data_IF_147201710773
#
_entry.id   IF_147201710773
#
_cell.length_a   1.000
_cell.length_b   1.000
_cell.length_c   1.000
_cell.angle_alpha   90.00
_cell.angle_beta   90.00
_cell.angle_gamma   90.00
#
_symmetry.space_group_name_H-M   'P 1'
#
loop_
_entity.id
_entity.type
_entity.pdbx_description
1 polymer ?
#
# COMPACT_ATOMS: atom_id res chain seq x y z
N UNK A 1 -28.75 -31.33 -34.27
CA UNK A 1 -29.62 -30.69 -35.03
C UNK A 1 -30.08 -29.55 -34.28
N UNK A 2 -29.80 -28.40 -34.43
CA UNK A 2 -30.16 -26.98 -34.72
C UNK A 2 -30.99 -26.32 -33.97
N UNK A 3 -30.42 -25.60 -32.42
CA UNK A 3 -31.21 -24.45 -32.11
C UNK A 3 -30.17 -23.28 -31.87
N UNK A 4 -30.33 -22.48 -32.99
CA UNK A 4 -30.07 -21.40 -33.40
C UNK A 4 -31.47 -20.51 -33.42
N UNK A 5 -32.01 -19.22 -32.47
CA UNK A 5 -31.86 -18.32 -33.04
C UNK A 5 -32.78 -17.20 -31.72
N UNK A 6 -31.98 -16.30 -31.74
CA UNK A 6 -32.44 -14.81 -30.88
C UNK A 6 -32.09 -14.39 -29.28
N UNK A 7 -31.53 -13.20 -29.35
CA UNK A 7 -30.31 -12.14 -29.34
C UNK A 7 -29.92 -12.20 -27.86
N UNK A 8 -28.51 -11.69 -27.96
CA UNK A 8 -27.57 -11.18 -27.26
C UNK A 8 -27.62 -9.59 -27.77
N UNK A 9 -28.04 -8.55 -26.59
CA UNK A 9 -27.00 -7.13 -26.90
C UNK A 9 -26.95 -7.40 -25.59
N UNK A 10 -25.41 -7.33 -25.40
CA UNK A 10 -24.55 -6.58 -24.95
C UNK A 10 -23.90 -5.30 -25.40
N UNK A 11 -24.31 -4.53 -24.44
CA UNK A 11 -23.79 -3.21 -24.50
C UNK A 11 -22.31 -3.34 -25.10
N UNK A 12 -21.53 -2.98 -26.79
CA UNK A 12 -19.97 -2.46 -26.55
C UNK A 12 -19.88 -1.59 -25.46
N UNK A 13 -18.75 -1.76 -24.69
CA UNK A 13 -17.32 -0.95 -23.82
C UNK A 13 -16.50 -0.93 -24.98
N UNK A 14 -15.94 0.17 -25.86
CA UNK A 14 -15.19 -0.12 -26.48
C UNK A 14 -13.60 -0.04 -26.21
N UNK A 15 -12.81 -0.88 -26.40
CA UNK A 15 -11.32 -0.94 -25.95
C UNK A 15 -10.55 0.29 -26.30
N UNK A 16 -10.04 0.83 -25.75
CA UNK A 16 -8.57 1.77 -26.92
C UNK A 16 -7.84 1.33 -25.65
N UNK A 17 -7.00 0.70 -26.91
CA UNK A 17 -5.43 -0.12 -26.99
C UNK A 17 -4.73 1.29 -26.40
N UNK A 18 -3.96 1.22 -24.76
CA UNK A 18 -2.94 1.36 -24.75
C UNK A 18 -1.95 1.67 -25.24
N UNK A 19 -1.31 2.14 -26.46
CA UNK A 19 0.06 2.12 -27.15
C UNK A 19 0.39 3.14 -26.52
N UNK A 20 1.20 3.44 -25.24
CA UNK A 20 2.57 4.66 -24.53
C UNK A 20 3.24 4.36 -25.79
N UNK A 21 3.47 5.47 -26.89
CA UNK A 21 3.99 5.93 -27.42
C UNK A 21 5.06 7.20 -26.76
N UNK A 22 6.70 7.13 -26.56
CA UNK A 22 7.27 8.26 -25.25
C UNK A 22 7.26 9.49 -26.33
N UNK A 23 6.64 10.41 -26.54
CA UNK A 23 7.08 12.05 -26.56
C UNK A 23 7.04 12.66 -25.44
N UNK A 24 7.96 13.58 -25.45
CA UNK A 24 8.14 14.20 -24.16
C UNK A 24 7.56 15.25 -23.75
N UNK A 25 7.22 14.78 -22.23
CA UNK A 25 6.14 16.06 -21.11
C UNK A 25 7.22 17.09 -20.94
N UNK A 26 6.98 18.31 -21.86
CA UNK A 26 7.24 19.23 -21.22
C UNK A 26 5.95 20.02 -20.61
N UNK A 27 5.62 20.46 -20.23
CA UNK A 27 5.09 21.54 -19.50
C UNK A 27 3.76 21.45 -18.39
N UNK A 28 4.58 21.21 -17.19
CA UNK A 28 3.81 21.18 -15.44
C UNK A 28 3.02 22.67 -16.06
N UNK A 29 1.66 22.99 -16.25
CA UNK A 29 0.89 23.58 -15.97
C UNK A 29 -0.36 23.92 -16.33
N UNK A 30 -1.10 22.98 -16.57
CA UNK A 30 -2.15 22.85 -17.24
C UNK A 30 -3.46 22.55 -16.10
N UNK A 31 -3.33 21.72 -15.52
CA UNK A 31 -3.94 20.95 -14.18
C UNK A 31 -5.23 22.19 -13.26
N UNK A 32 -4.40 23.25 -13.44
CA UNK A 32 -5.48 24.34 -12.65
C UNK A 32 -6.46 24.81 -13.00
N UNK A 33 -7.45 24.71 -14.03
CA UNK A 33 -8.26 25.56 -14.89
C UNK A 33 -9.84 24.66 -15.01
N UNK A 34 -9.53 23.63 -14.31
CA UNK A 34 -11.31 22.75 -14.73
C UNK A 34 -12.21 22.75 -13.12
N UNK A 35 -11.78 23.38 -12.11
CA UNK A 35 -12.65 23.22 -10.96
C UNK A 35 -13.26 25.31 -10.69
N UNK A 36 -13.98 25.15 -11.37
CA UNK A 36 -15.00 26.28 -11.52
C UNK A 36 -16.84 26.06 -12.25
N UNK A 37 -17.51 25.42 -12.13
CA UNK A 37 -18.94 25.69 -11.70
C UNK A 37 -19.91 24.39 -11.43
N UNK A 38 -20.14 24.26 -10.25
CA UNK A 38 -21.21 23.92 -9.43
C UNK A 38 -21.40 23.96 -8.26
N UNK A 39 -22.16 24.77 -7.19
CA UNK A 39 -22.45 24.96 -6.02
C UNK A 39 -21.94 24.52 -4.76
N UNK A 40 -21.41 25.31 -3.87
CA UNK A 40 -20.82 25.07 -2.57
C UNK A 40 -21.39 24.26 -1.48
N UNK A 41 -21.36 22.65 -2.24
CA UNK A 41 -21.42 21.89 -1.34
C UNK A 41 -20.46 21.91 -0.20
N UNK A 42 -20.77 21.69 0.64
CA UNK A 42 -19.28 21.61 1.96
C UNK A 42 -18.76 20.27 1.57
N UNK A 43 -17.55 20.22 0.84
CA UNK A 43 -16.48 19.34 0.98
C UNK A 43 -16.74 17.78 1.95
N UNK A 44 -16.53 17.46 2.05
CA UNK A 44 -16.62 15.83 3.17
C UNK A 44 -15.31 15.61 3.12
N UNK A 45 -15.05 15.96 4.33
CA UNK A 45 -14.25 15.08 5.28
C UNK A 45 -13.24 14.27 4.95
N UNK A 46 -11.81 13.86 4.79
CA UNK A 46 -11.19 12.49 3.85
C UNK A 46 -10.34 12.47 5.39
N UNK A 47 -11.31 10.52 5.28
CA UNK A 47 -10.90 10.17 6.58
C UNK A 47 -9.48 9.22 5.54
N UNK A 48 -8.72 8.82 5.13
CA UNK A 48 -7.60 8.47 4.41
C UNK A 48 -7.09 7.34 5.49
N UNK A 49 -6.93 5.93 5.03
CA UNK A 49 -6.49 5.16 5.61
C UNK A 49 -4.81 4.62 4.74
N UNK A 50 -4.09 4.28 5.39
CA UNK A 50 -3.21 3.52 4.56
C UNK A 50 -2.92 2.34 4.79
N UNK A 51 -2.13 1.74 4.28
CA UNK A 51 -1.24 0.43 4.85
C UNK A 51 0.20 0.83 4.40
N UNK A 52 0.89 0.53 5.34
CA UNK A 52 2.23 0.63 5.28
C UNK A 52 3.05 0.10 3.86
N UNK A 53 3.37 -1.33 4.09
CA UNK A 53 3.82 -1.59 2.56
C UNK A 53 3.36 -1.98 1.38
N UNK A 54 4.35 -1.90 0.46
CA UNK A 54 4.04 -1.61 -0.78
C UNK A 54 3.06 -0.73 -1.09
N UNK A 55 2.43 -0.10 -0.43
CA UNK A 55 1.66 1.13 -0.06
C UNK A 55 2.37 2.52 0.10
N UNK A 56 3.26 2.89 1.30
CA UNK A 56 3.93 4.27 1.66
C UNK A 56 5.37 3.21 1.99
N UNK A 57 5.79 2.33 2.22
CA UNK A 57 7.20 2.05 2.37
C UNK A 57 7.41 0.41 1.62
N UNK A 58 8.93 0.54 0.97
CA UNK A 58 8.64 -0.65 0.22
C UNK A 58 9.47 -1.58 1.01
N UNK A 59 10.78 -1.01 1.78
CA UNK A 59 11.36 -1.73 3.08
C UNK A 59 10.76 -1.54 4.82
N UNK A 60 10.95 -2.88 5.20
CA UNK A 60 10.68 -2.59 6.51
C UNK A 60 11.55 -3.48 7.47
N UNK A 61 12.00 -2.34 8.48
CA UNK A 61 12.77 -2.93 9.47
C UNK A 61 12.21 -3.91 10.67
N UNK A 62 11.12 -3.98 10.78
CA UNK A 62 10.72 -5.82 11.41
C UNK A 62 11.07 -6.69 10.84
N UNK A 63 11.14 -7.01 9.63
CA UNK A 63 11.20 -8.01 8.56
C UNK A 63 12.87 -8.32 8.23
N UNK A 64 13.48 -6.80 8.06
CA UNK A 64 14.73 -6.50 7.67
C UNK A 64 14.89 -6.99 6.14
N UNK A 65 13.64 -7.05 5.56
CA UNK A 65 13.84 -6.64 3.90
C UNK A 65 14.08 -5.74 3.58
N UNK A 66 15.39 -5.61 2.64
CA UNK A 66 15.85 -4.49 2.21
C UNK A 66 14.82 -3.77 0.82
N UNK A 67 15.09 -2.62 0.71
CA UNK A 67 14.09 -2.08 -0.82
C UNK A 67 14.59 -2.79 -2.07
N UNK A 68 16.05 -3.55 -2.10
CA UNK A 68 16.37 -4.34 -3.34
C UNK A 68 15.08 -5.80 -3.19
N UNK A 69 15.51 -6.15 -1.64
CA UNK A 69 14.19 -7.32 -1.46
C UNK A 69 12.64 -7.20 -1.72
N UNK A 70 12.57 -6.10 -0.96
CA UNK A 70 11.03 -5.41 -1.15
C UNK A 70 10.72 -5.92 -2.76
N UNK A 71 11.27 -4.91 -3.63
CA UNK A 71 10.76 -4.44 -5.08
C UNK A 71 10.94 -6.19 -6.27
N UNK A 72 12.19 -6.76 -5.14
CA UNK A 72 12.08 -8.31 -6.18
C UNK A 72 10.50 -8.94 -5.09
N UNK A 73 10.56 -9.47 -4.07
CA UNK A 73 9.59 -9.89 -3.54
C UNK A 73 8.11 -9.27 -4.31
N UNK A 74 7.92 -7.74 -4.76
CA UNK A 74 6.57 -7.13 -5.15
C UNK A 74 6.70 -7.69 -6.25
N UNK A 75 7.14 -7.75 -7.13
CA UNK A 75 7.50 -8.38 -8.86
C UNK A 75 6.72 -9.79 -8.73
N UNK A 76 7.40 -10.63 -7.91
CA UNK A 76 6.97 -12.13 -7.72
C UNK A 76 5.50 -11.93 -7.47
N UNK A 77 4.92 -10.91 -6.83
CA UNK A 77 3.76 -10.63 -6.82
C UNK A 77 2.14 -10.38 -8.15
N UNK A 78 3.29 -10.03 -8.73
CA UNK A 78 2.26 -9.14 -9.60
C UNK A 78 2.96 -9.50 -10.99
N UNK A 79 3.37 -10.66 -11.24
CA UNK A 79 3.90 -11.68 -12.42
C UNK A 79 3.44 -12.75 -12.32
N UNK A 80 2.80 -13.06 -13.16
CA UNK A 80 1.70 -14.59 -13.95
C UNK A 80 2.18 -15.44 -14.85
N UNK A 81 1.50 -16.73 -14.08
CA UNK A 81 1.87 -17.87 -15.34
C UNK A 81 1.27 -19.16 -14.77
N UNK A 82 2.07 -19.98 -15.51
CA UNK A 82 1.81 -21.26 -14.89
C UNK A 82 2.23 -22.49 -14.90
N UNK A 83 2.20 -23.29 -14.07
CA UNK A 83 2.97 -24.48 -13.82
C UNK A 83 1.86 -25.88 -15.12
N UNK A 84 3.23 -25.76 -15.74
CA UNK A 84 3.08 -27.34 -17.28
C UNK A 84 2.87 -28.81 -15.99
N UNK A 85 2.26 -29.28 -16.64
CA UNK A 85 2.01 -31.06 -16.42
C UNK A 85 3.67 -31.62 -16.15
N UNK A 86 4.52 -30.98 -17.07
CA UNK A 86 6.12 -31.38 -16.44
C UNK A 86 6.65 -31.06 -14.76
N UNK A 87 6.01 -29.93 -14.14
CA UNK A 87 6.70 -29.08 -13.35
C UNK A 87 6.84 -27.68 -13.54
N UNK A 88 7.21 -27.35 -15.03
CA UNK A 88 8.16 -26.37 -15.04
C UNK A 88 7.01 -25.15 -14.88
N UNK A 89 7.66 -23.93 -14.58
CA UNK A 89 6.93 -22.69 -14.79
C UNK A 89 6.95 -21.96 -16.37
N UNK A 90 5.66 -21.69 -17.01
CA UNK A 90 5.72 -20.75 -17.86
C UNK A 90 5.00 -19.75 -17.50
N UNK A 91 6.22 -18.20 -18.27
CA UNK A 91 5.52 -17.23 -18.03
C UNK A 91 4.28 -16.58 -19.23
N UNK A 92 3.16 -15.94 -18.42
CA UNK A 92 2.48 -15.12 -19.47
C UNK A 92 2.65 -13.87 -19.37
N UNK A 93 2.74 -13.37 -18.34
CA UNK A 93 3.41 -11.69 -18.32
C UNK A 93 4.53 -11.77 -19.38
N UNK A 94 4.34 -10.44 -19.84
CA UNK A 94 5.83 -9.69 -20.08
C UNK A 94 5.48 -8.46 -19.82
N UNK A 95 4.86 -7.78 -18.57
CA UNK A 95 4.83 -6.14 -17.29
C UNK A 95 4.28 -7.03 -16.04
N UNK A 96 4.55 -6.46 -15.22
CA UNK A 96 3.80 -6.49 -14.17
C UNK A 96 2.43 -5.98 -14.09
N UNK A 97 1.80 -6.52 -13.46
CA UNK A 97 0.01 -6.34 -13.35
C UNK A 97 -0.62 -7.00 -12.09
N UNK A 98 -1.38 -6.26 -11.91
CA UNK A 98 -1.96 -6.42 -10.56
C UNK A 98 -3.40 -7.26 -10.73
N UNK A 99 -4.22 -7.26 -12.01
CA UNK A 99 -4.92 -7.99 -12.89
C UNK A 99 -4.33 -9.26 -12.93
N UNK A 100 -5.30 -9.94 -13.00
CA UNK A 100 -4.97 -11.62 -13.50
C UNK A 100 -5.58 -11.66 -14.97
N UNK A 101 -4.70 -12.43 -15.54
CA UNK A 101 -4.83 -12.33 -17.19
C UNK A 101 -6.36 -12.80 -17.53
N UNK A 102 -6.85 -12.38 -18.20
CA UNK A 102 -8.03 -13.01 -17.98
C UNK A 102 -8.54 -14.26 -19.29
N UNK A 103 -7.27 -14.20 -20.22
CA UNK A 103 -7.20 -15.14 -21.35
C UNK A 103 -6.26 -16.64 -20.33
N UNK A 104 -6.34 -16.58 -19.38
CA UNK A 104 -5.76 -17.65 -18.46
C UNK A 104 -6.54 -17.55 -17.36
N UNK A 105 -7.82 -17.94 -16.87
CA UNK A 105 -8.47 -18.33 -15.99
C UNK A 105 -7.47 -19.03 -14.54
N UNK A 106 -6.42 -19.94 -14.84
CA UNK A 106 -5.70 -20.87 -14.26
C UNK A 106 -4.67 -20.40 -13.74
N UNK A 107 -3.96 -19.18 -14.08
CA UNK A 107 -2.49 -18.39 -13.99
C UNK A 107 -2.65 -18.16 -12.67
N UNK A 108 -1.74 -18.46 -11.93
CA UNK A 108 -0.97 -17.59 -10.66
C UNK A 108 -0.08 -17.07 -10.57
N UNK A 109 0.54 -16.03 -9.39
CA UNK A 109 1.23 -15.29 -9.70
C UNK A 109 2.53 -16.07 -9.11
N UNK A 110 3.77 -15.73 -9.77
CA UNK A 110 5.15 -16.52 -9.43
C UNK A 110 5.36 -16.63 -7.77
N UNK A 111 4.85 -15.56 -6.87
CA UNK A 111 4.82 -15.49 -5.66
C UNK A 111 3.83 -17.07 -5.07
N UNK A 112 2.43 -16.88 -5.46
CA UNK A 112 1.62 -18.25 -5.35
C UNK A 112 2.12 -19.39 -5.72
N UNK A 113 3.22 -19.65 -6.46
CA UNK A 113 3.52 -20.69 -7.52
C UNK A 113 4.89 -21.41 -6.27
N UNK A 114 5.63 -20.25 -6.03
CA UNK A 114 6.67 -20.01 -4.80
C UNK A 114 6.03 -20.68 -3.25
N UNK A 115 5.43 -19.93 -3.10
CA UNK A 115 4.32 -20.91 -1.72
C UNK A 115 3.51 -21.92 -1.67
N UNK A 116 2.88 -22.21 -2.86
CA UNK A 116 2.84 -23.70 -2.92
C UNK A 116 3.65 -24.57 -2.72
N UNK A 117 4.81 -24.54 -2.99
CA UNK A 117 6.23 -25.58 -2.94
C UNK A 117 6.53 -25.27 -2.12
N UNK A 118 6.61 -24.33 -1.04
CA UNK A 118 7.96 -24.01 -0.25
C UNK A 118 7.38 -23.73 1.14
N UNK A 119 6.16 -23.39 1.31
CA UNK A 119 4.95 -22.91 2.46
C UNK A 119 4.53 -24.41 2.97
N UNK A 120 4.84 -24.93 3.99
CA UNK A 120 4.16 -25.79 4.77
C UNK A 120 3.61 -25.53 6.09
N UNK A 121 4.79 -25.24 6.39
CA UNK A 121 5.06 -24.60 8.14
C UNK A 121 5.37 -22.86 7.90
N UNK A 122 5.10 -22.10 9.01
CA UNK A 122 5.11 -20.95 9.12
C UNK A 122 6.50 -20.28 9.37
N UNK A 123 7.34 -21.09 9.79
CA UNK A 123 9.01 -21.15 9.50
C UNK A 123 9.58 -21.24 8.03
N UNK A 124 8.84 -21.77 6.90
CA UNK A 124 9.19 -21.81 5.76
C UNK A 124 9.11 -20.65 5.11
N UNK A 125 8.13 -18.99 5.78
CA UNK A 125 8.38 -18.38 5.10
C UNK A 125 9.54 -17.32 5.02
N UNK A 126 10.12 -17.73 5.84
CA UNK A 126 11.85 -17.13 6.04
C UNK A 126 12.41 -17.73 4.20
N UNK A 127 12.38 -19.01 3.61
CA UNK A 127 12.83 -19.31 2.75
C UNK A 127 12.15 -19.13 1.68
N UNK A 128 10.90 -19.13 1.72
CA UNK A 128 10.35 -17.76 0.37
C UNK A 128 10.53 -16.72 0.41
N UNK A 129 10.72 -16.09 1.55
CA UNK A 129 11.08 -14.40 1.38
C UNK A 129 12.67 -14.59 0.59
N UNK A 130 13.67 -15.44 1.44
CA UNK A 130 14.79 -15.47 0.50
C UNK A 130 15.17 -15.85 -1.09
N UNK A 131 14.26 -16.65 -1.38
CA UNK A 131 13.99 -17.18 -2.90
C UNK A 131 12.98 -15.63 -3.48
N UNK A 132 12.15 -15.27 -3.31
CA UNK A 132 11.55 -14.31 -3.86
C UNK A 132 12.74 -12.81 -4.05
N UNK A 133 13.05 -12.49 -2.86
CA UNK A 133 14.35 -11.19 -2.41
C UNK A 133 15.08 -11.48 -3.26
N UNK A 134 15.32 -12.39 -4.45
CA UNK A 134 16.70 -12.28 -5.31
C UNK A 134 15.94 -12.81 -6.79
N UNK A 135 14.55 -12.51 -7.21
CA UNK A 135 14.02 -13.13 -8.42
C UNK A 135 15.02 -12.76 -9.60
N UNK A 136 15.40 -11.43 -9.67
CA UNK A 136 15.28 -10.94 -10.88
C UNK A 136 16.66 -11.48 -11.48
N UNK A 137 18.13 -11.99 -9.98
CA UNK A 137 19.11 -12.80 -10.34
C UNK A 137 18.92 -13.93 -11.11
N UNK A 138 18.14 -14.21 -10.91
CA UNK A 138 17.77 -16.33 -11.27
C UNK A 138 16.41 -16.34 -12.08
N UNK A 139 15.37 -16.66 -11.60
CA UNK A 139 14.13 -16.95 -12.44
C UNK A 139 13.46 -15.83 -13.17
N UNK A 140 13.61 -15.06 -12.84
CA UNK A 140 12.99 -13.56 -13.18
C UNK A 140 14.22 -12.35 -13.67
N UNK A 141 15.08 -12.73 -14.85
CA UNK A 141 15.81 -12.16 -15.30
C UNK A 141 15.56 -11.72 -16.65
N UNK A 142 14.45 -12.27 -16.71
CA UNK A 142 13.60 -11.74 -18.27
C UNK A 142 13.15 -10.05 -17.39
N UNK A 143 12.47 -9.96 -16.00
CA UNK A 143 12.12 -8.88 -15.67
C UNK A 143 13.16 -7.44 -15.08
N UNK A 144 14.20 -8.51 -15.59
CA UNK A 144 15.39 -6.80 -15.06
C UNK A 144 14.80 -5.81 -15.20
N UNK A 145 14.46 -5.29 -16.32
CA UNK A 145 13.62 -3.86 -16.63
C UNK A 145 13.07 -3.23 -15.74
N UNK A 146 12.31 -4.11 -15.32
CA UNK A 146 11.37 -3.51 -14.67
C UNK A 146 11.61 -3.52 -13.30
N UNK A 147 12.37 -4.37 -12.53
CA UNK A 147 13.24 -4.23 -11.24
C UNK A 147 13.64 -2.80 -11.09
N UNK A 148 14.96 -2.89 -12.12
CA UNK A 148 15.76 -1.32 -12.82
C UNK A 148 14.77 0.05 -12.34
N UNK A 149 14.35 0.02 -13.27
CA UNK A 149 13.08 1.16 -13.25
C UNK A 149 12.58 1.46 -12.12
N UNK A 150 11.91 0.28 -10.91
CA UNK A 150 11.66 0.75 -9.92
C UNK A 150 12.74 1.14 -8.55
N UNK A 151 13.91 0.38 -8.85
CA UNK A 151 14.76 1.00 -7.99
C UNK A 151 15.44 2.01 -8.06
N UNK A 152 15.28 2.52 -9.46
CA UNK A 152 15.73 3.88 -10.02
C UNK A 152 14.37 5.10 -9.02
N UNK A 153 13.53 4.10 -9.94
CA UNK A 153 12.21 5.31 -8.57
C UNK A 153 12.33 5.78 -7.82
N UNK A 154 13.23 4.78 -6.64
CA UNK A 154 13.26 4.83 -5.61
C UNK A 154 14.50 5.50 -4.36
N UNK A 155 15.31 5.61 -6.04
CA UNK A 155 16.83 6.80 -5.16
C UNK A 155 16.01 8.23 -4.84
N UNK A 156 16.45 8.34 -3.60
CA UNK A 156 16.54 9.83 -3.24
C UNK A 156 17.20 10.66 -4.06
N UNK A 157 18.04 10.75 -4.95
CA UNK A 157 18.30 11.37 -5.45
C UNK A 157 17.71 11.65 -6.98
N UNK A 158 17.15 11.74 -8.04
CA UNK A 158 17.09 12.04 -9.25
C UNK A 158 17.61 12.17 -9.98
N UNK A 159 18.19 11.30 -11.53
CA UNK A 159 19.36 11.43 -12.05
C UNK A 159 20.24 12.53 -12.83
N UNK A 160 19.00 14.01 -12.32
CA UNK A 160 19.52 15.19 -12.87
C UNK A 160 20.28 15.84 -11.65
N UNK A 161 20.13 15.64 -10.23
CA UNK A 161 20.19 16.12 -9.15
C UNK A 161 22.01 16.05 -9.54
N UNK A 162 23.07 17.15 -8.77
CA UNK A 162 24.39 17.24 -8.68
C UNK A 162 24.62 15.95 -7.69
N UNK A 163 24.41 15.82 -6.30
CA UNK A 163 24.47 14.63 -5.20
C UNK A 163 24.32 12.90 -6.04
N UNK A 164 23.43 13.46 -6.96
CA UNK A 164 23.39 11.52 -7.52
C UNK A 164 24.91 11.70 -7.91
N UNK A 165 25.59 12.19 -9.05
CA UNK A 165 26.81 11.71 -9.53
C UNK A 165 27.50 11.64 -8.79
N UNK A 166 27.80 12.23 -7.67
CA UNK A 166 28.38 11.96 -6.23
C UNK A 166 28.52 11.03 -5.43
N UNK A 167 27.24 10.94 -5.49
CA UNK A 167 27.12 8.98 -4.54
C UNK A 167 27.70 8.05 -5.50
N UNK A 168 27.63 8.27 -6.62
CA UNK A 168 27.32 6.90 -7.95
C UNK A 168 29.10 6.49 -7.86
N UNK A 169 29.90 8.23 -8.05
CA UNK A 169 31.11 7.81 -7.89
C UNK A 169 31.84 7.32 -6.84
N UNK A 170 31.24 7.32 -5.57
CA UNK A 170 32.01 6.90 -3.95
C UNK A 170 31.52 5.22 -4.05
N UNK A 171 29.95 5.02 -4.27
CA UNK A 171 30.38 3.80 -4.68
C UNK A 171 30.50 3.13 -6.05
N UNK A 172 30.61 3.34 -7.11
CA UNK A 172 32.06 2.82 -8.01
C UNK A 172 32.92 2.55 -7.62
N UNK A 173 33.80 3.74 -6.60
CA UNK A 173 34.94 3.81 -6.11
C UNK A 173 35.50 2.30 -4.93
N UNK A 174 34.44 2.51 -3.87
CA UNK A 174 34.09 0.95 -3.17
C UNK A 174 33.78 0.35 -3.67
N UNK A 175 33.22 -0.56 -4.81
CA UNK A 175 32.97 -1.50 -5.19
C UNK A 175 33.97 -2.49 -6.05
N UNK A 176 35.06 -0.98 -6.28
CA UNK A 176 36.56 -1.44 -6.96
C UNK A 176 37.65 -2.18 -5.64
N UNK A 177 37.59 -1.62 -4.60
CA UNK A 177 38.55 -1.30 -3.84
C UNK A 177 38.15 -2.80 -3.08
N UNK A 178 36.98 -3.35 -2.66
CA UNK A 178 36.61 -4.54 -2.41
C UNK A 178 36.99 -5.57 -3.20
N UNK A 179 37.16 -5.23 -4.25
CA UNK A 179 37.69 -6.33 -5.74
C UNK A 179 38.91 -6.01 -5.53
N UNK A 180 39.94 -5.75 -5.15
CA UNK A 180 41.34 -5.92 -5.19
C UNK A 180 41.79 -6.37 -3.61
N UNK A 181 40.54 -6.39 -2.46
CA UNK A 181 41.04 -6.99 -1.56
C UNK A 181 40.94 -8.25 -1.40
N UNK A 182 40.73 -9.00 -2.09
CA UNK A 182 40.73 -10.47 -2.52
C UNK A 182 41.94 -11.76 -3.09
N UNK A 183 42.97 -11.28 -2.92
CA UNK A 183 43.93 -11.86 -3.36
C UNK A 183 43.99 -13.64 -2.24
N UNK A 184 44.15 -14.11 -2.29
CA UNK A 184 44.57 -14.89 -1.74
C UNK A 184 46.06 -15.35 -1.47
N UNK A 185 46.20 -14.75 -0.08
CA UNK A 185 48.05 -14.42 0.68
C UNK A 185 47.68 -16.01 1.90
N UNK A 186 48.54 -16.73 0.80
CA UNK A 186 48.68 -18.76 1.33
C UNK A 186 49.39 -17.96 2.74
N UNK A 187 49.40 -17.95 3.76
CA UNK A 187 49.59 -18.56 5.05
C UNK A 187 48.87 -19.20 5.83
N UNK A 188 49.18 -20.56 6.04
CA UNK A 188 48.65 -21.20 7.42
C UNK A 188 48.99 -20.43 8.69
N UNK A 189 48.14 -20.53 9.79
CA UNK A 189 47.36 -20.96 11.30
C UNK A 189 46.13 -21.24 11.54
N UNK A 190 45.82 -22.14 12.33
CA UNK A 190 44.87 -22.50 12.91
C UNK A 190 44.67 -21.14 14.01
N UNK A 191 43.67 -20.79 14.54
CA UNK A 191 42.94 -20.59 15.74
C UNK A 191 41.27 -20.77 15.34
N UNK A 192 40.28 -21.26 15.82
CA UNK A 192 39.13 -20.91 16.24
C UNK A 192 38.73 -19.30 16.74
N UNK A 193 38.15 -18.61 15.81
CA UNK A 193 36.75 -17.48 16.63
C UNK A 193 35.55 -17.51 15.21
N UNK A 194 34.62 -16.58 16.10
CA UNK A 194 33.01 -16.59 15.07
C UNK A 194 33.68 -15.40 13.86
N UNK A 195 33.55 -15.71 12.69
CA UNK A 195 33.76 -14.47 11.68
C UNK A 195 32.59 -13.60 11.59
N UNK A 196 31.94 -13.38 12.79
CA UNK A 196 31.99 -11.81 12.52
C UNK A 196 33.14 -10.90 11.82
N UNK A 197 32.42 -10.75 10.19
CA UNK A 197 33.38 -9.65 9.91
C UNK A 197 32.72 -8.26 10.58
N UNK A 198 34.13 -7.49 10.90
CA UNK A 198 34.02 -6.22 11.55
C UNK A 198 32.51 -5.62 10.66
N UNK A 199 32.01 -5.10 11.11
CA UNK A 199 31.25 -4.01 10.61
C UNK A 199 31.76 -2.58 10.43
N UNK A 200 31.78 -2.40 9.27
CA UNK A 200 33.25 -1.44 8.57
C UNK A 200 32.06 -0.64 8.73
N UNK A 201 32.29 0.62 9.35
CA UNK A 201 31.16 1.67 9.17
C UNK A 201 31.36 2.17 8.04
N UNK A 202 30.20 2.36 6.97
CA UNK A 202 30.05 3.20 5.54
C UNK A 202 30.58 4.39 5.83
N UNK A 203 31.29 4.21 4.29
CA UNK A 203 32.16 5.72 3.95
C UNK A 203 31.03 6.98 3.80
N UNK A 204 30.54 7.05 4.77
CA UNK A 204 29.21 8.19 4.69
C UNK A 204 28.16 7.92 6.22
N UNK A 205 28.54 8.42 7.34
CA UNK A 205 27.95 8.21 8.26
C UNK A 205 27.27 8.09 9.08
N UNK A 206 28.09 7.81 10.63
CA UNK A 206 27.13 7.69 11.66
C UNK A 206 26.52 8.88 12.32
N UNK A 207 26.33 9.45 11.39
CA UNK A 207 25.43 10.44 11.95
C UNK A 207 24.48 11.64 10.93
N UNK A 208 24.25 10.97 9.64
CA UNK A 208 23.05 11.93 8.36
C UNK A 208 23.24 11.24 7.68
N UNK A 209 22.08 10.37 7.61
CA UNK A 209 21.01 10.05 6.86
C UNK A 209 20.08 10.91 6.53
N UNK A 210 19.73 11.77 5.33
CA UNK A 210 18.95 12.69 4.98
C UNK A 210 17.60 12.33 5.42
N UNK A 211 16.82 13.11 6.50
CA UNK A 211 15.28 13.08 6.25
C UNK A 211 14.40 12.63 5.25
N UNK A 212 13.67 11.00 5.63
CA UNK A 212 13.39 10.52 4.72
C UNK A 212 14.13 9.09 3.42
N UNK A 213 15.61 9.44 4.43
CA UNK A 213 16.70 8.38 3.53
C UNK A 213 16.65 7.49 3.68
N UNK A 214 16.59 6.30 2.87
CA UNK A 214 16.93 4.70 3.79
C UNK A 214 18.11 4.22 3.08
N UNK A 215 19.58 4.22 3.59
CA UNK A 215 20.91 3.70 3.07
C UNK A 215 20.86 2.33 3.17
N UNK A 216 20.96 1.27 1.93
CA UNK A 216 20.98 0.09 1.83
C UNK A 216 22.26 -0.39 1.94
N UNK A 217 22.43 -1.72 2.65
CA UNK A 217 24.04 -2.38 2.38
C UNK A 217 25.18 -1.77 1.64
N UNK A 218 24.82 -1.46 0.06
CA UNK A 218 25.63 -1.05 -0.61
C UNK A 218 26.00 0.45 -1.06
N UNK A 219 25.50 0.76 0.36
CA UNK A 219 25.70 2.09 0.35
C UNK A 219 24.75 3.01 -0.49
N UNK A 220 23.77 2.45 -1.14
CA UNK A 220 22.77 3.00 -2.11
C UNK A 220 21.48 3.93 -0.96
N UNK A 221 21.63 5.27 -1.47
CA UNK A 221 20.46 6.10 -0.82
C UNK A 221 18.97 6.13 -1.12
N UNK A 222 18.22 5.71 -0.73
CA UNK A 222 16.64 5.83 -1.05
C UNK A 222 15.67 6.37 -0.67
N UNK A 223 14.41 6.55 -0.85
CA UNK A 223 13.19 6.88 0.11
C UNK A 223 13.11 5.95 0.70
N UNK A 224 12.29 6.13 2.09
CA UNK A 224 12.05 5.58 3.11
C UNK A 224 10.41 5.54 3.41
N UNK A 225 9.87 6.41 3.43
CA UNK A 225 8.52 6.88 2.52
C UNK A 225 8.27 7.56 1.43
N UNK A 226 7.13 6.62 0.52
CA UNK A 226 7.14 7.24 -1.05
C UNK A 226 6.91 8.73 -0.99
N UNK A 227 7.60 9.34 -2.46
CA UNK A 227 7.30 10.67 -2.51
C UNK A 227 5.75 11.02 -2.70
N UNK A 228 5.01 10.43 -3.29
CA UNK A 228 3.51 10.41 -4.04
C UNK A 228 2.97 10.76 -3.05
N UNK A 229 3.00 10.10 -1.56
CA UNK A 229 2.32 10.34 -0.15
C UNK A 229 2.21 11.55 0.33
N UNK A 230 3.59 12.00 0.26
CA UNK A 230 3.48 13.87 0.95
C UNK A 230 3.36 14.61 -0.38
N UNK A 231 3.40 14.43 -1.91
CA UNK A 231 2.92 14.88 -2.47
C UNK A 231 0.87 15.16 -2.52
N UNK A 232 0.38 13.82 -2.15
CA UNK A 232 -0.82 13.95 -1.86
C UNK A 232 -1.18 15.19 -0.62
N UNK A 233 -0.41 15.08 0.44
CA UNK A 233 -0.51 15.61 1.58
C UNK A 233 -0.26 17.65 1.20
N UNK A 234 0.40 18.03 -0.09
CA UNK A 234 0.43 18.94 -0.64
C UNK A 234 -0.39 19.66 -1.16
N UNK A 235 -1.46 18.18 -1.97
CA UNK A 235 -2.44 18.95 -2.44
C UNK A 235 -3.55 18.83 -1.65
N UNK A 236 -3.57 18.16 -0.66
CA UNK A 236 -4.52 18.57 0.27
C UNK A 236 -4.43 19.54 1.03
N UNK A 237 -3.10 20.51 1.20
CA UNK A 237 -3.28 21.52 1.96
C UNK A 237 -3.44 22.80 0.49
N UNK A 238 -3.34 22.40 -0.70
CA UNK A 238 -2.89 23.82 -1.25
C UNK A 238 -4.03 24.02 -2.24
N UNK A 239 -5.90 22.88 -1.51
CA UNK A 239 -6.95 22.23 -2.49
C UNK A 239 -8.02 22.53 -0.68
N UNK A 240 -7.36 23.47 0.59
CA UNK A 240 -7.68 23.62 1.91
C UNK A 240 -8.55 22.48 1.96
N UNK A 241 -8.37 21.12 2.00
CA UNK A 241 -9.28 20.39 1.99
C UNK A 241 -9.36 19.60 3.93
N UNK A 242 -10.28 19.47 4.47
CA UNK A 242 -10.37 19.23 5.76
C UNK A 242 -10.28 17.37 5.72
N UNK A 243 -9.04 17.29 6.51
CA UNK A 243 -8.73 15.65 6.38
C UNK A 243 -7.68 14.96 7.49
N UNK A 244 -8.09 13.75 7.78
CA UNK A 244 -7.29 12.93 8.76
C UNK A 244 -6.45 11.55 8.20
N UNK A 245 -5.05 11.41 8.70
CA UNK A 245 -4.88 10.12 8.10
C UNK A 245 -4.30 9.28 9.33
N UNK A 246 -5.02 8.06 8.71
CA UNK A 246 -4.59 6.81 9.57
C UNK A 246 -3.86 5.60 8.93
N UNK A 247 -2.49 5.59 9.52
CA UNK A 247 -1.24 4.96 9.11
C UNK A 247 -1.96 3.35 9.66
N UNK A 248 -2.43 2.34 9.22
CA UNK A 248 -2.94 1.41 9.39
C UNK A 248 -1.95 -0.27 9.23
N UNK A 249 -1.63 -1.04 10.18
CA UNK A 249 -0.51 -2.05 9.64
C UNK A 249 -0.82 -3.32 10.80
N UNK A 250 -0.70 -4.47 10.22
CA UNK A 250 -1.18 -5.74 10.82
C UNK A 250 0.41 -6.05 11.78
N UNK A 251 1.11 -4.95 11.54
CA UNK A 251 2.71 -5.14 11.76
C UNK A 251 2.81 -4.05 13.27
N UNK A 252 4.04 -4.00 13.62
CA UNK A 252 4.87 -3.10 14.71
C UNK A 252 5.66 -1.89 13.82
N UNK A 253 5.40 -1.36 12.49
CA UNK A 253 6.09 -0.70 12.11
C UNK A 253 5.99 0.46 11.94
N UNK A 254 4.98 0.91 12.43
CA UNK A 254 4.26 2.64 12.14
C UNK A 254 4.76 3.53 12.91
N UNK A 255 5.81 3.65 14.19
CA UNK A 255 6.76 4.08 15.05
C UNK A 255 7.35 5.00 14.31
N UNK A 256 8.53 4.14 13.42
CA UNK A 256 9.43 4.69 12.37
C UNK A 256 8.90 5.43 11.63
N UNK A 257 7.35 5.04 10.99
CA UNK A 257 6.77 5.96 9.63
C UNK A 257 6.95 7.11 10.72
N UNK A 258 6.01 6.91 11.80
CA UNK A 258 5.78 8.76 12.31
C UNK A 258 6.38 9.54 12.30
N UNK A 259 7.62 8.92 12.94
CA UNK A 259 8.90 9.80 13.34
C UNK A 259 9.51 10.37 12.09
N UNK A 260 9.35 9.64 10.92
CA UNK A 260 9.95 10.39 9.56
C UNK A 260 8.51 10.86 9.01
N UNK A 261 7.66 10.97 8.70
CA UNK A 261 6.67 11.65 8.58
C UNK A 261 6.38 13.06 9.03
N UNK A 262 6.54 13.39 10.64
CA UNK A 262 6.88 14.60 11.78
C UNK A 262 7.94 15.14 10.93
N UNK A 263 9.30 14.77 10.29
CA UNK A 263 10.28 15.60 10.21
C UNK A 263 10.38 15.86 8.83
N UNK A 264 9.15 15.51 7.79
CA UNK A 264 9.11 16.16 6.49
C UNK A 264 8.56 16.97 6.46
N UNK A 265 6.84 17.03 7.73
CA UNK A 265 6.02 17.20 7.67
C UNK A 265 6.38 18.60 8.37
N UNK A 266 7.60 18.39 8.69
CA UNK A 266 8.22 20.06 9.66
C UNK A 266 8.91 20.78 8.85
N UNK A 267 9.19 20.65 7.16
CA UNK A 267 9.80 21.23 6.59
C UNK A 267 11.20 20.89 6.45
N UNK A 268 11.91 19.47 7.10
CA UNK A 268 13.34 19.23 6.97
C UNK A 268 13.67 18.68 5.66
N UNK A 269 13.06 17.91 4.77
CA UNK A 269 13.24 17.30 3.76
C UNK A 269 13.05 18.69 2.49
N UNK A 270 14.12 18.59 1.68
CA UNK A 270 14.32 19.95 0.69
C UNK A 270 13.62 20.23 -0.62
N UNK A 271 13.22 18.71 -0.54
CA UNK A 271 11.72 18.40 -1.95
C UNK A 271 10.48 18.24 -1.29
N UNK A 272 9.58 18.77 0.09
CA UNK A 272 8.77 18.91 0.09
C UNK A 272 8.47 20.19 0.83
N UNK A 273 7.69 21.16 0.94
CA UNK A 273 7.16 21.98 1.51
C UNK A 273 5.88 22.44 1.58
N UNK A 274 5.38 22.13 2.81
CA UNK A 274 4.26 22.56 3.79
C UNK A 274 3.81 23.73 4.38
N UNK A 275 2.21 24.24 4.03
CA UNK A 275 2.48 25.66 4.65
C UNK A 275 1.60 25.45 5.97
N UNK A 276 0.69 24.26 6.28
CA UNK A 276 0.46 24.62 7.52
C UNK A 276 0.83 22.56 8.32
N UNK A 277 1.19 23.41 9.61
CA UNK A 277 2.23 21.96 10.34
C UNK A 277 0.65 20.97 10.57
N UNK A 278 1.13 19.74 10.41
CA UNK A 278 0.08 18.44 10.65
C UNK A 278 0.78 18.08 11.91
N UNK A 279 -0.44 17.83 13.15
CA UNK A 279 0.28 16.62 13.96
C UNK A 279 0.31 15.69 14.21
N UNK A 280 1.54 14.91 14.68
CA UNK A 280 1.50 13.19 14.44
C UNK A 280 1.05 13.03 15.90
N UNK A 281 0.01 12.27 15.64
CA UNK A 281 0.17 10.90 17.03
C UNK A 281 1.35 10.40 17.15
N UNK A 282 2.43 10.25 18.05
CA UNK A 282 3.36 9.52 18.42
C UNK A 282 3.27 8.07 19.26
N UNK A 283 1.71 8.01 19.88
CA UNK A 283 1.12 6.68 20.67
C UNK A 283 0.48 5.76 19.66
N UNK A 284 0.64 5.07 18.78
CA UNK A 284 0.16 4.43 17.87
C UNK A 284 -1.32 3.36 18.43
N UNK A 285 -2.70 3.57 18.01
CA UNK A 285 -4.15 2.95 18.52
C UNK A 285 -3.75 1.63 18.11
N UNK A 286 -4.71 0.74 19.18
CA UNK A 286 -4.73 -0.74 18.99
C UNK A 286 -5.99 -0.81 18.17
N UNK A 287 -6.40 -1.68 16.85
CA UNK A 287 -7.83 -2.15 16.60
C UNK A 287 -7.37 -3.91 17.31
N UNK A 288 -8.08 -4.22 18.27
CA UNK A 288 -8.62 -5.60 18.90
C UNK A 288 -9.98 -6.27 18.62
N UNK A 289 -9.83 -7.74 17.97
CA UNK A 289 -11.73 -8.43 18.60
C UNK A 289 -11.38 -9.21 19.44
N UNK A 290 -12.90 -9.00 20.47
CA UNK A 290 -12.94 -10.02 21.45
C UNK A 290 -13.24 -11.33 21.02
N UNK A 291 -13.44 -12.67 22.22
CA UNK A 291 -13.69 -13.86 21.65
C UNK A 291 -14.88 -13.70 20.58
N UNK A 292 -16.17 -12.36 20.98
CA UNK A 292 -17.74 -12.53 20.63
C UNK A 292 -17.45 -11.74 19.17
N UNK A 293 -15.91 -11.07 18.62
CA UNK A 293 -15.80 -10.77 17.31
C UNK A 293 -16.13 -9.35 17.63
N UNK A 294 -16.38 -8.54 18.29
CA UNK A 294 -16.15 -7.21 18.95
C UNK A 294 -15.12 -6.55 18.57
N UNK A 295 -15.25 -5.59 17.85
CA UNK A 295 -14.22 -4.55 17.25
C UNK A 295 -13.99 -3.60 18.66
N UNK A 296 -13.04 -3.32 19.25
CA UNK A 296 -12.49 -2.52 20.05
C UNK A 296 -11.39 -1.73 19.95
N UNK A 297 -11.17 -0.63 19.52
CA UNK A 297 -10.47 0.29 19.40
C UNK A 297 -9.91 1.56 20.63
N UNK A 298 -8.63 0.71 21.39
CA UNK A 298 -7.65 1.35 22.26
C UNK A 298 -7.07 2.80 21.71
N UNK A 299 -7.33 3.61 21.81
CA UNK A 299 -6.42 5.33 21.25
C UNK A 299 -6.60 6.05 21.81
N UNK A 300 -5.43 7.06 21.86
CA UNK A 300 -5.74 8.69 22.57
C UNK A 300 -6.02 9.26 21.62
N UNK A 301 -7.03 9.97 21.80
CA UNK A 301 -7.40 11.17 20.70
C UNK A 301 -6.29 12.68 21.51
N UNK A 302 -6.73 13.55 20.65
CA UNK A 302 -6.17 14.95 21.40
C UNK A 302 -6.76 15.82 22.59
N UNK A 303 -7.95 15.18 22.78
CA UNK A 303 -8.65 15.82 23.37
C UNK A 303 -9.28 15.17 25.05
N UNK A 304 -8.48 13.87 24.97
CA UNK A 304 -8.18 12.75 25.84
C UNK A 304 -7.14 12.90 26.76
N UNK A 305 -7.30 13.10 27.93
CA UNK A 305 -6.11 12.93 29.03
C UNK A 305 -5.36 11.57 28.92
N UNK A 306 -6.28 10.40 28.76
CA UNK A 306 -5.92 9.30 29.19
C UNK A 306 -6.43 8.27 28.06
N UNK A 307 -5.49 7.16 27.55
CA UNK A 307 -5.93 6.07 26.44
C UNK A 307 -7.49 5.78 26.96
N UNK A 308 -8.21 6.27 25.79
CA UNK A 308 -9.66 5.46 25.57
C UNK A 308 -9.40 3.88 24.84
N UNK A 309 -10.83 3.41 25.74
CA UNK A 309 -10.60 1.69 24.76
C UNK A 309 -12.23 2.02 24.63
N UNK A 310 -12.75 1.98 22.95
CA UNK A 310 -14.00 2.42 22.40
C UNK A 310 -14.46 0.71 22.55
N UNK A 311 -15.69 0.50 22.29
CA UNK A 311 -16.59 -1.29 21.90
C UNK A 311 -17.79 -0.99 20.98
N UNK A 312 -17.79 0.95 21.21
CA UNK A 312 -19.45 1.18 20.28
C UNK A 312 -18.63 1.54 19.06
N UNK A 313 -18.99 1.05 17.71
CA UNK A 313 -18.51 1.07 16.46
C UNK A 313 -19.26 2.42 16.04
N UNK A 314 -20.25 2.99 16.91
CA UNK A 314 -20.62 4.26 16.48
C UNK A 314 -19.65 5.46 16.79
N UNK A 315 -19.14 4.81 18.35
CA UNK A 315 -18.48 6.35 18.59
C UNK A 315 -16.77 6.30 18.04
N UNK A 316 -16.52 4.85 17.80
CA UNK A 316 -14.93 4.79 16.82
C UNK A 316 -15.52 5.68 15.82
N UNK A 317 -16.42 5.62 15.06
CA UNK A 317 -16.31 6.24 13.81
C UNK A 317 -16.52 7.80 14.41
N UNK A 318 -17.48 8.05 15.16
CA UNK A 318 -17.25 9.55 15.42
C UNK A 318 -16.27 10.05 15.83
N UNK A 319 -15.42 9.21 16.59
CA UNK A 319 -14.01 9.67 17.20
C UNK A 319 -12.79 9.59 16.23
N UNK A 320 -12.61 8.88 15.09
CA UNK A 320 -11.99 8.70 14.25
C UNK A 320 -12.40 9.89 13.05
N UNK A 321 -13.46 10.21 13.05
CA UNK A 321 -13.94 11.05 11.76
C UNK A 321 -13.64 12.76 12.21
N UNK A 322 -13.98 12.99 14.20
CA UNK A 322 -13.53 13.97 14.63
C UNK A 322 -11.91 14.63 14.66
N UNK A 323 -11.15 13.46 14.55
CA UNK A 323 -9.74 13.88 14.71
C UNK A 323 -9.11 14.50 13.97
N UNK A 324 -7.49 15.11 13.60
CA UNK A 324 -6.79 15.33 12.99
C UNK A 324 -5.55 15.29 12.74
N UNK A 325 -4.50 15.98 11.98
CA UNK A 325 -3.12 15.79 11.87
C UNK A 325 -3.29 14.10 11.16
N UNK A 326 -2.10 13.12 11.54
CA UNK A 326 -1.76 11.78 11.54
C UNK A 326 -1.50 11.06 12.44
N UNK A 327 -2.16 9.57 12.42
CA UNK A 327 -2.34 8.41 13.86
C UNK A 327 -1.66 7.54 12.80
N UNK A 328 -1.56 6.69 14.00
CA UNK A 328 -1.24 5.08 13.41
C UNK A 328 -2.46 4.26 14.42
N UNK A 329 -2.61 3.22 13.73
CA UNK A 329 -3.41 1.77 14.31
C UNK A 329 -3.00 0.61 14.03
N UNK A 330 -2.59 -0.29 14.97
CA UNK A 330 -2.26 -1.60 14.53
C UNK A 330 -3.24 -1.90 14.25
N UNK A 331 -3.67 -2.86 13.63
CA UNK A 331 -4.90 -3.88 13.66
C UNK A 331 -4.88 -5.27 13.61
N UNK A 332 -5.76 -6.40 14.23
CA UNK A 332 -5.90 -7.66 15.24
C UNK A 332 -5.16 -8.47 13.47
N UNK A 333 -4.11 -8.45 13.30
CA UNK A 333 -3.13 -9.66 12.61
C UNK A 333 -3.65 -10.94 13.13
N UNK A 334 -3.97 -11.23 14.70
CA UNK A 334 -3.86 -12.60 15.13
C UNK A 334 -5.30 -13.12 14.87
N UNK A 335 -6.44 -11.88 15.11
CA UNK A 335 -8.13 -12.40 14.19
C UNK A 335 -8.08 -12.78 13.31
N UNK A 336 -7.82 -12.00 12.11
CA UNK A 336 -7.55 -12.28 10.67
C UNK A 336 -6.86 -13.79 10.56
N UNK A 337 -5.87 -13.87 11.14
CA UNK A 337 -4.98 -15.36 10.85
C UNK A 337 -5.96 -16.22 11.25
N UNK A 338 -6.22 -16.26 12.08
CA UNK A 338 -6.96 -17.31 12.57
C UNK A 338 -8.42 -17.78 11.91
N UNK A 339 -8.83 -16.83 11.60
CA UNK A 339 -10.40 -16.74 10.28
C UNK A 339 -10.05 -17.43 8.99
N UNK A 340 -8.53 -17.47 8.97
CA UNK A 340 -7.99 -18.03 7.27
C UNK A 340 -7.95 -16.75 6.82
N UNK A 341 -8.11 -15.70 7.17
CA UNK A 341 -7.50 -14.06 6.53
C UNK A 341 -9.27 -13.78 5.94
N UNK A 342 -10.31 -14.46 6.54
CA UNK A 342 -11.21 -13.82 6.00
C UNK A 342 -11.75 -11.94 6.15
N UNK A 343 -12.28 -11.58 5.70
CA UNK A 343 -12.73 -10.15 5.78
C UNK A 343 -13.25 -9.38 6.57
N UNK A 344 -13.78 -10.35 7.39
CA UNK A 344 -14.61 -9.84 8.26
C UNK A 344 -14.13 -9.59 9.50
N UNK A 345 -12.50 -10.18 9.65
CA UNK A 345 -11.73 -9.71 10.68
C UNK A 345 -10.52 -9.10 10.42
N UNK A 346 -10.68 -8.48 9.05
CA UNK A 346 -9.51 -7.36 8.55
C UNK A 346 -9.53 -6.26 9.48
N UNK A 347 -9.17 -5.11 8.29
CA UNK A 347 -9.39 -3.70 9.06
C UNK A 347 -10.29 -3.00 8.54
N UNK A 348 -11.27 -2.33 9.66
CA UNK A 348 -12.67 -2.01 9.75
C UNK A 348 -12.54 -0.66 8.81
N UNK A 349 -13.75 0.13 7.95
CA UNK A 349 -13.76 1.12 8.20
C UNK A 349 -15.57 1.25 7.55
N UNK A 350 -15.94 2.59 8.06
CA UNK A 350 -17.09 2.73 8.26
C UNK A 350 -17.97 3.05 7.40
N UNK A 351 -19.52 2.52 7.05
CA UNK A 351 -20.21 3.21 5.95
C UNK A 351 -21.69 3.23 6.09
N UNK A 352 -22.27 4.47 6.58
CA UNK A 352 -24.14 4.43 6.37
C UNK A 352 -24.62 4.43 5.35
N UNK A 353 -25.05 3.43 4.29
CA UNK A 353 -25.82 3.29 3.71
C UNK A 353 -27.29 4.30 3.08
N UNK A 354 -27.37 5.43 4.37
CA UNK A 354 -28.74 5.54 4.64
C UNK A 354 -28.26 7.44 4.93
N UNK A 355 -27.28 7.83 5.06
CA UNK A 355 -26.54 9.00 5.32
C UNK A 355 -25.78 9.23 3.44
N UNK A 356 -27.28 10.10 2.82
CA UNK A 356 -27.36 10.84 1.27
C UNK A 356 -26.18 11.79 1.21
N UNK A 357 -26.08 12.68 2.55
CA UNK A 357 -25.18 13.25 2.28
C UNK A 357 -23.99 13.29 3.51
N UNK A 358 -22.73 12.49 3.09
CA UNK A 358 -21.74 11.96 4.87
C UNK A 358 -21.05 13.32 4.80
N UNK A 359 -21.01 13.87 5.70
CA UNK A 359 -19.93 14.43 6.15
C UNK A 359 -18.28 14.54 5.88
N UNK A 360 -18.31 13.21 6.08
CA UNK A 360 -16.88 12.37 5.47
C UNK A 360 -17.09 11.50 4.64
N UNK A 361 -15.26 11.10 4.28
CA UNK A 361 -15.29 9.70 3.55
C UNK A 361 -14.44 9.08 4.09
N UNK A 362 -14.47 7.80 4.17
CA UNK A 362 -12.99 7.07 4.20
C UNK A 362 -12.73 6.35 3.45
N UNK A 363 -11.58 6.74 2.79
CA UNK A 363 -10.29 5.53 1.80
C UNK A 363 -9.56 4.99 2.40
N UNK A 364 -9.37 3.60 2.11
CA UNK A 364 -8.43 2.72 2.45
C UNK A 364 -7.44 2.26 1.00
N UNK A 365 -6.26 3.12 1.47
CA UNK A 365 -5.14 2.31 0.14
C UNK A 365 -4.58 1.01 0.99
N UNK A 366 -4.44 0.26 0.24
CA UNK A 366 -3.72 -1.27 1.02
C UNK A 366 -3.22 -2.06 -0.24
N UNK A 367 -1.97 -2.92 -0.36
CA UNK A 367 -1.80 -3.82 -1.42
C UNK A 367 -2.51 -5.27 -1.32
N UNK A 368 -3.05 -5.27 -0.69
CA UNK A 368 -3.53 -6.59 -0.22
C UNK A 368 -5.38 -6.55 -0.07
N UNK A 369 -5.89 -5.56 -0.41
CA UNK A 369 -7.05 -5.25 -1.11
C UNK A 369 -7.80 -6.36 -1.99
N UNK A 370 -9.01 -7.29 -1.79
CA UNK A 370 -8.98 -7.93 -2.76
C UNK A 370 -10.71 -7.92 -2.89
N UNK A 371 -11.11 -8.05 -4.12
CA UNK A 371 -12.68 -8.17 -4.71
C UNK A 371 -13.24 -9.44 -5.08
N UNK A 372 -11.81 -10.50 -5.37
CA UNK A 372 -12.28 -11.47 -6.04
C UNK A 372 -13.14 -12.73 -4.62
N UNK A 373 -12.45 -12.82 -3.65
CA UNK A 373 -12.84 -13.53 -3.00
C UNK A 373 -12.82 -13.19 -1.16
N UNK A 374 -13.12 -13.58 -0.54
CA UNK A 374 -13.62 -13.52 0.63
C UNK A 374 -12.67 -12.98 1.58
N UNK A 375 -11.68 -14.62 1.20
CA UNK A 375 -10.36 -14.53 2.35
C UNK A 375 -9.40 -13.93 1.65
N UNK A 376 -8.02 -14.01 2.24
CA UNK A 376 -6.62 -12.72 1.85
C UNK A 376 -7.84 -11.39 1.04
N UNK A 377 -8.86 -11.12 1.76
CA UNK A 377 -8.47 -9.49 1.31
C UNK A 377 -8.80 -8.84 3.00
N UNK A 378 -8.02 -7.64 2.39
CA UNK A 378 -7.86 -6.79 4.31
C UNK A 378 -8.56 -5.77 4.60
N UNK A 379 -9.76 -5.16 4.09
CA UNK A 379 -10.65 -4.58 4.14
C UNK A 379 -12.03 -4.98 5.25
N UNK A 380 -12.77 -4.25 5.81
CA UNK A 380 -13.85 -5.03 6.24
C UNK A 380 -14.98 -3.38 5.98
N UNK A 381 -15.42 -3.68 5.43
CA UNK A 381 -16.13 -2.39 5.25
C UNK A 381 -17.90 -3.09 6.13
N UNK A 382 -17.83 -1.95 7.35
CA UNK A 382 -19.04 -1.96 8.40
C UNK A 382 -19.93 -0.90 7.83
N UNK A 383 -20.81 -1.84 7.54
CA UNK A 383 -22.40 -1.06 7.10
C UNK A 383 -22.65 -0.93 8.33
N UNK A 384 -23.15 0.77 8.98
CA UNK A 384 -23.67 1.28 9.77
C UNK A 384 -25.24 1.18 9.59
N UNK A 385 -26.39 0.69 10.45
CA UNK A 385 -27.43 0.99 10.82
C UNK A 385 -27.85 1.69 12.27
N UNK A 386 -28.08 3.20 11.43
CA UNK A 386 -28.64 3.64 12.68
C UNK A 386 -30.15 3.68 13.58
N UNK A 387 -30.52 2.80 12.71
CA UNK A 387 -32.34 2.56 13.08
C UNK A 387 -31.85 1.32 14.63
N UNK A 388 -31.17 0.25 14.12
CA UNK A 388 -30.88 -0.78 15.17
C UNK A 388 -29.94 -0.76 15.79
N UNK A 389 -28.90 0.77 15.79
CA UNK A 389 -27.54 1.17 16.29
C UNK A 389 -27.14 -0.12 16.55
N UNK A 390 -26.24 -0.92 15.40
CA UNK A 390 -25.62 -1.71 15.00
C UNK A 390 -25.11 -1.42 13.68
N UNK A 391 -23.54 -2.26 13.75
CA UNK A 391 -22.91 -2.39 12.50
C UNK A 391 -22.20 -3.78 12.00
N UNK A 392 -22.32 -4.03 10.75
CA UNK A 392 -22.08 -5.45 10.19
C UNK A 392 -21.31 -5.30 8.81
N UNK A 393 -20.86 -6.46 8.83
CA UNK A 393 -19.61 -6.39 7.53
C UNK A 393 -20.51 -6.07 6.28
N UNK A 394 -20.32 -5.46 5.47
CA UNK A 394 -20.51 -5.33 4.40
C UNK A 394 -20.71 -7.13 3.39
N UNK A 395 -21.59 -7.80 2.85
CA UNK A 395 -21.67 -8.80 1.59
C UNK A 395 -20.66 -8.48 0.75
N UNK A 396 -19.77 -9.58 0.82
CA UNK A 396 -18.57 -9.58 -0.01
C UNK A 396 -19.49 -9.09 -1.26
N UNK A 397 -20.38 -9.80 -2.09
CA UNK A 397 -20.94 -9.73 -3.31
C UNK A 397 -20.90 -8.01 -3.40
N UNK A 398 -20.92 -7.12 -2.93
CA UNK A 398 -20.37 -5.90 -3.70
C UNK A 398 -19.17 -5.16 -3.52
N UNK A 399 -18.29 -5.87 -2.79
CA UNK A 399 -17.12 -5.25 -2.90
C UNK A 399 -16.18 -4.85 -4.42
N UNK A 400 -16.80 -5.44 -5.42
CA UNK A 400 -16.55 -5.15 -6.75
C UNK A 400 -16.94 -3.86 -7.20
N UNK A 401 -18.31 -3.41 -6.22
CA UNK A 401 -19.22 -2.18 -6.51
C UNK A 401 -18.48 -0.92 -5.75
N UNK A 402 -17.87 -1.37 -4.53
CA UNK A 402 -17.06 -0.57 -3.72
C UNK A 402 -16.04 -0.23 -3.92
N UNK A 403 -14.77 -1.30 -4.56
CA UNK A 403 -13.73 -0.75 -4.96
C UNK A 403 -13.34 0.52 -5.35
N UNK A 404 -12.55 0.86 -5.33
CA UNK A 404 -12.27 2.68 -5.48
C UNK A 404 -13.53 3.43 -5.55
N UNK A 405 -14.12 3.14 -4.13
CA UNK A 405 -15.02 4.18 -3.51
C UNK A 405 -14.72 4.30 -2.17
N UNK A 406 -14.52 2.93 -1.47
CA UNK A 406 -14.13 3.15 0.15
C UNK A 406 -12.63 2.38 0.36
N UNK A 407 -12.04 1.67 -0.52
CA UNK A 407 -10.71 0.77 -0.68
C UNK A 407 -10.00 1.28 -2.00
N UNK A 408 -9.14 1.21 -2.15
CA UNK A 408 -7.97 0.89 -2.88
C UNK A 408 -7.22 -0.03 -3.21
N UNK A 409 -6.76 -0.94 -4.28
CA UNK A 409 -6.10 -1.77 -4.01
C UNK A 409 -4.40 -1.20 -4.43
N UNK A 410 -3.97 -0.87 -3.61
CA UNK A 410 -2.50 -0.13 -3.95
C UNK A 410 -1.58 -0.48 -4.90
N UNK A 411 -1.49 -0.03 -5.93
CA UNK A 411 0.08 -0.63 -7.27
C UNK A 411 1.24 0.15 -6.91
N UNK A 412 2.23 -0.29 -6.50
CA UNK A 412 3.28 -0.03 -5.79
C UNK A 412 3.98 0.45 -7.31
N UNK A 413 4.28 -0.25 -8.07
CA UNK A 413 4.44 0.12 -9.73
C UNK A 413 4.04 1.46 -10.10
N UNK A 414 2.82 1.57 -9.76
CA UNK A 414 1.89 2.41 -10.57
C UNK A 414 2.43 4.03 -9.30
N UNK A 415 2.22 3.83 -8.26
CA UNK A 415 2.64 4.58 -6.87
C UNK A 415 3.95 5.39 -7.31
N UNK A 416 4.79 4.42 -8.21
CA UNK A 416 6.25 4.95 -8.15
C UNK A 416 6.48 5.80 -9.66
N UNK A 417 5.74 5.07 -10.86
CA UNK A 417 5.69 5.90 -12.23
C UNK A 417 4.87 7.16 -11.85
N UNK A 418 3.68 7.65 -11.30
CA UNK A 418 3.20 8.80 -11.06
C UNK A 418 3.04 9.38 -9.47
N UNK A 419 3.62 10.53 -9.40
CA UNK A 419 3.91 11.13 -8.34
C UNK A 419 2.62 11.26 -7.83
N UNK A 420 1.10 11.71 -8.25
CA UNK A 420 0.06 12.06 -8.20
C UNK A 420 -0.62 11.01 -8.15
N UNK A 421 -0.17 9.86 -8.19
CA UNK A 421 -1.49 8.92 -8.18
C UNK A 421 -2.54 8.77 -6.72
N UNK A 422 -1.82 8.60 -5.72
CA UNK A 422 -3.09 8.77 -4.51
C UNK A 422 -3.81 10.51 -4.57
N UNK A 423 -3.67 11.40 -5.27
CA UNK A 423 -4.23 12.18 -5.91
C UNK A 423 -5.47 12.16 -6.99
N UNK A 424 -4.97 11.26 -7.42
CA UNK A 424 -5.72 10.85 -8.46
C UNK A 424 -7.01 10.14 -8.37
N UNK A 425 -5.98 8.82 -7.06
CA UNK A 425 -7.26 7.94 -6.60
C UNK A 425 -8.32 8.73 -5.60
N UNK A 426 -7.74 9.23 -4.45
CA UNK A 426 -8.65 10.37 -3.70
C UNK A 426 -9.57 10.79 -5.08
N UNK A 427 -9.60 11.72 -5.37
CA UNK A 427 -10.49 12.15 -6.23
C UNK A 427 -11.14 11.16 -7.33
N UNK A 428 -10.77 10.24 -8.24
CA UNK A 428 -11.44 9.25 -8.16
C UNK A 428 -12.89 8.51 -7.11
N UNK A 429 -11.82 8.10 -5.73
CA UNK A 429 -12.72 7.98 -5.08
C UNK A 429 -14.23 8.40 -4.44
N UNK A 430 -13.89 9.95 -4.56
CA UNK A 430 -14.96 10.95 -4.15
C UNK A 430 -15.82 10.96 -5.56
N UNK A 431 -15.51 10.71 -6.43
CA UNK A 431 -16.62 10.85 -8.17
C UNK A 431 -17.27 9.41 -7.62
N UNK A 432 -16.85 8.41 -7.10
CA UNK A 432 -16.95 7.15 -7.46
C UNK A 432 -18.56 7.32 -6.05
N UNK A 433 -17.94 7.82 -5.32
CA UNK A 433 -19.02 7.94 -3.66
C UNK A 433 -20.17 8.72 -3.99
N UNK A 434 -19.98 9.79 -4.86
CA UNK A 434 -20.98 10.75 -5.30
C UNK A 434 -22.25 9.73 -6.31
N UNK A 435 -21.58 9.20 -6.76
CA UNK A 435 -22.16 8.19 -7.65
C UNK A 435 -22.96 7.24 -7.26
N UNK A 436 -22.43 6.73 -6.43
CA UNK A 436 -23.18 5.64 -4.90
C UNK A 436 -23.92 6.34 -4.62
N UNK A 437 -24.17 7.93 -4.01
CA UNK A 437 -25.02 7.96 -3.40
C UNK A 437 -25.97 8.51 -4.07
N UNK A 438 -26.21 8.73 -5.55
CA UNK A 438 -27.20 8.73 -6.22
C UNK A 438 -28.05 7.39 -6.29
N UNK A 439 -27.16 6.43 -5.70
CA UNK A 439 -27.91 4.99 -6.68
C UNK A 439 -28.61 4.78 -5.48
N UNK A 440 -29.82 5.26 -4.95
CA UNK A 440 -30.46 4.54 -3.72
C UNK A 440 -30.66 3.23 -3.94
N UNK A 441 -31.12 2.54 -4.80
CA UNK A 441 -31.51 1.08 -5.01
C UNK A 441 -30.05 -0.10 -4.62
N UNK A 442 -29.34 0.72 -4.86
CA UNK A 442 -28.34 -0.02 -4.44
C UNK A 442 -27.78 -0.34 -3.10
N UNK A 443 -28.08 1.06 -2.09
CA UNK A 443 -27.58 1.58 -0.90
C UNK A 443 -28.47 0.65 0.01
N UNK A 444 -29.78 0.50 -0.76
CA UNK A 444 -30.84 -0.58 0.11
C UNK A 444 -30.27 -1.92 0.19
N UNK A 445 -30.12 -2.21 -1.10
CA UNK A 445 -29.48 -3.49 -1.40
C UNK A 445 -28.42 -3.76 -0.49
N UNK A 446 -26.96 -2.94 -0.97
CA UNK A 446 -25.96 -3.23 -0.14
C UNK A 446 -26.22 -3.49 1.41
N UNK A 447 -27.04 -2.41 2.46
CA UNK A 447 -27.94 -2.75 3.63
C UNK A 447 -28.41 -4.15 4.14
N UNK A 448 -29.88 -4.50 2.82
CA UNK A 448 -30.71 -5.21 3.30
C UNK A 448 -29.43 -7.08 3.30
N UNK A 449 -28.98 -7.03 2.26
CA UNK A 449 -28.10 -8.21 2.24
C UNK A 449 -27.02 -8.24 3.35
N UNK A 450 -26.41 -6.99 3.67
CA UNK A 450 -25.52 -7.35 4.80
C UNK A 450 -25.87 -7.61 6.36
N UNK A 451 -27.25 -7.34 6.22
CA UNK A 451 -27.94 -7.74 7.37
C UNK A 451 -28.46 -9.47 7.23
N UNK A 452 -28.58 -9.72 6.17
CA UNK A 452 -29.18 -11.14 6.08
C UNK A 452 -27.87 -12.04 6.18
N UNK A 453 -26.70 -11.82 6.05
CA UNK A 453 -25.82 -12.59 5.65
C UNK A 453 -25.37 -12.58 7.42
N UNK A 454 -25.74 -11.78 8.46
CA UNK A 454 -25.78 -12.22 9.77
C UNK A 454 -26.08 -12.55 10.89
N UNK A 455 -27.56 -13.03 9.96
CA UNK A 455 -28.09 -14.15 10.72
C UNK A 455 -27.97 -15.59 9.99
#
# INVERSE_FOLDING_TARGET
>A
MDVDNLPMESLKLDKHDLSITTEKLSNGDEYTKVANHNAASRRRKLILHFDNRNTLEVANNVSATTIEQGVNNFLTGVLWGYEKDNGEWEWISTSPSLEKPAHCPHCITYFKYLENQIVKEAIDRKQLRAKTGSFVQNEGSRFRRFYDELIESLRYYELTHPERKREDEILASESQQDQAGEQPSNQSHTVSHENERPRRPSVLHKNLVPVNGYRSRNGTLYHYVLPSFFRLIQYLQDTDRDFVIYLRTMGDDSKNFLLNAQRILSNEHPAFQFHKSLDVNHEPGLISRTPDTIISLRMKFEEDDEMQVLEDEFLIEEKLANAHGIHAIKDDFGAWCRTNYHYTTSKPIWFDPDDRNPATHHILFDDNFRVIHPNDSIVDIRIMDQVRHKCYSCSFDFYPKLENVFAVQANLYLILADRDYYVKSVNECEQNLDRLLEDAQLLKEIKEKSLQNQN
#
